data_IF_696730346915
#
_entry.id   IF_696730346915
#
_cell.length_a   1.000
_cell.length_b   1.000
_cell.length_c   1.000
_cell.angle_alpha   90.00
_cell.angle_beta   90.00
_cell.angle_gamma   90.00
#
_symmetry.space_group_name_H-M   'P 1'
#
loop_
_entity.id
_entity.type
_entity.pdbx_description
1 polymer ?
#
# COMPACT_ATOMS: atom_id res chain seq x y z
N UNK A 1 -12.88 18.28 10.22
CA UNK A 1 -11.93 16.87 11.00
C UNK A 1 -11.62 16.41 9.11
N UNK A 2 -10.16 16.38 9.21
CA UNK A 2 -9.65 15.46 8.01
C UNK A 2 -9.65 14.11 8.14
N UNK A 3 -10.05 13.58 7.36
CA UNK A 3 -10.48 12.34 6.84
C UNK A 3 -9.42 11.84 5.95
N UNK A 4 -8.15 11.70 6.20
CA UNK A 4 -7.15 11.51 5.20
C UNK A 4 -6.80 10.15 6.47
N UNK A 5 -6.63 9.16 5.92
CA UNK A 5 -6.19 7.80 6.41
C UNK A 5 -4.78 7.39 6.12
N UNK A 6 -4.16 7.89 6.49
CA UNK A 6 -2.50 7.58 6.73
C UNK A 6 -1.90 7.05 7.97
N UNK A 7 -0.69 6.48 8.26
CA UNK A 7 -0.75 5.58 9.18
C UNK A 7 -0.19 6.56 10.34
N UNK A 8 0.03 7.16 10.54
CA UNK A 8 -0.27 8.31 11.26
C UNK A 8 -1.39 9.05 11.68
N UNK A 9 -2.48 9.05 10.71
CA UNK A 9 -3.78 9.52 11.66
C UNK A 9 -4.51 8.42 12.11
N UNK A 10 -4.14 7.11 11.76
CA UNK A 10 -4.60 5.64 12.16
C UNK A 10 -3.92 5.44 14.03
N UNK A 11 -2.94 6.46 14.03
CA UNK A 11 -2.60 5.75 15.08
C UNK A 11 -2.80 6.85 15.87
N UNK A 12 -2.82 7.61 15.73
CA UNK A 12 -3.38 9.29 16.08
C UNK A 12 -1.99 10.17 16.71
N UNK A 13 -0.99 9.90 15.52
CA UNK A 13 0.46 10.37 16.01
C UNK A 13 0.25 11.76 15.07
N UNK A 14 0.58 12.87 16.36
CA UNK A 14 0.73 13.98 15.72
C UNK A 14 1.83 14.41 14.15
N UNK A 15 1.34 15.36 13.55
CA UNK A 15 2.25 15.07 12.04
C UNK A 15 3.46 15.81 12.45
N UNK A 16 3.39 16.84 13.69
CA UNK A 16 4.77 17.34 14.11
C UNK A 16 5.79 16.65 14.53
N UNK A 17 5.30 15.46 15.30
CA UNK A 17 6.19 14.43 15.60
C UNK A 17 6.96 13.59 14.47
N UNK A 18 6.56 14.00 13.27
CA UNK A 18 7.14 12.72 12.12
C UNK A 18 8.38 13.42 11.66
N UNK A 19 9.20 13.84 11.29
CA UNK A 19 10.11 14.47 10.57
C UNK A 19 9.93 14.33 9.15
N UNK A 20 9.91 13.28 8.57
CA UNK A 20 9.67 13.49 7.22
C UNK A 20 8.38 11.86 7.20
N UNK A 21 7.91 12.20 6.02
CA UNK A 21 6.69 11.29 5.45
C UNK A 21 7.01 11.06 3.86
N UNK A 22 7.59 9.85 3.40
CA UNK A 22 7.69 9.28 1.91
C UNK A 22 6.29 8.90 1.64
N UNK A 23 6.12 8.39 0.57
CA UNK A 23 5.07 7.74 -0.42
C UNK A 23 5.39 7.53 -1.65
N UNK A 24 5.15 5.81 -2.26
CA UNK A 24 4.47 6.25 -3.49
C UNK A 24 3.32 6.24 -4.37
N UNK A 25 3.47 6.98 -5.19
CA UNK A 25 2.44 7.86 -6.14
C UNK A 25 1.94 6.04 -6.50
N UNK A 26 2.60 5.08 -7.06
CA UNK A 26 2.16 4.08 -7.80
C UNK A 26 1.05 3.35 -7.37
N UNK A 27 0.80 2.70 -5.78
CA UNK A 27 -0.34 2.66 -5.48
C UNK A 27 -1.71 2.81 -5.42
N UNK A 28 -1.95 3.92 -4.20
CA UNK A 28 -3.43 3.97 -4.42
C UNK A 28 -3.64 5.68 -5.02
N UNK A 29 -2.66 6.21 -5.92
CA UNK A 29 -2.67 7.27 -6.48
C UNK A 29 -2.25 7.05 -7.64
N UNK A 30 -1.99 5.43 -8.97
CA UNK A 30 -1.98 5.15 -10.15
C UNK A 30 -1.31 6.02 -10.81
N UNK A 31 -0.16 6.87 -10.11
CA UNK A 31 1.04 7.13 -11.33
C UNK A 31 1.96 6.79 -10.93
N UNK A 32 3.17 7.54 -10.93
CA UNK A 32 4.95 7.01 -10.77
C UNK A 32 5.36 7.89 -9.97
N UNK A 33 6.42 7.55 -9.58
CA UNK A 33 7.44 8.19 -8.44
C UNK A 33 6.54 8.35 -6.97
N UNK A 34 7.23 9.33 -6.73
CA UNK A 34 6.68 9.35 -5.09
C UNK A 34 7.29 10.52 -4.58
N UNK A 35 7.03 10.82 -3.62
CA UNK A 35 6.76 12.24 -2.60
C UNK A 35 7.50 12.55 -1.42
N UNK A 36 8.33 13.03 -0.77
CA UNK A 36 8.70 13.29 0.42
C UNK A 36 8.18 14.87 1.13
N UNK A 37 7.18 14.29 2.29
CA UNK A 37 6.94 15.51 3.15
C UNK A 37 7.49 15.85 4.30
N UNK A 38 8.02 16.59 4.87
CA UNK A 38 8.73 17.24 6.44
C UNK A 38 9.07 19.02 6.30
N UNK A 39 9.77 19.30 7.36
CA UNK A 39 9.76 20.41 7.30
C UNK A 39 10.83 21.40 6.16
N UNK A 40 10.75 22.63 6.04
CA UNK A 40 11.02 23.12 4.86
C UNK A 40 12.40 23.27 4.66
N UNK A 41 13.25 22.95 5.71
CA UNK A 41 14.81 22.78 5.48
C UNK A 41 15.12 21.29 5.26
N UNK A 42 14.62 20.42 5.77
CA UNK A 42 14.28 19.20 5.11
C UNK A 42 14.10 18.84 3.71
N UNK A 43 13.32 19.50 3.10
CA UNK A 43 12.79 19.20 2.08
C UNK A 43 13.61 19.87 1.36
N UNK A 44 14.08 21.03 1.82
CA UNK A 44 14.96 22.44 0.95
C UNK A 44 16.57 21.33 0.92
N UNK A 45 16.68 20.86 1.76
CA UNK A 45 17.71 19.58 1.78
C UNK A 45 18.28 18.82 1.24
N UNK A 46 17.10 18.36 0.42
CA UNK A 46 16.75 16.92 -0.35
C UNK A 46 16.90 17.22 -1.47
N UNK A 47 16.10 18.82 -1.72
CA UNK A 47 15.89 19.13 -3.27
C UNK A 47 17.32 19.81 -3.70
N UNK A 48 18.19 20.04 -3.26
CA UNK A 48 19.83 20.83 -3.31
C UNK A 48 20.66 19.51 -3.13
N UNK A 49 20.61 18.48 -2.81
CA UNK A 49 21.57 17.38 -2.50
C UNK A 49 21.32 16.27 -2.35
N UNK A 50 19.86 15.82 -2.47
CA UNK A 50 19.30 14.78 -3.31
C UNK A 50 19.55 13.80 -4.63
N UNK A 51 20.66 12.87 -5.07
CA UNK A 51 20.91 12.53 -6.14
C UNK A 51 19.99 12.35 -7.15
N UNK A 52 18.84 11.65 -6.31
CA UNK A 52 17.91 11.24 -7.24
C UNK A 52 16.58 12.47 -7.78
N UNK A 53 16.95 13.70 -7.04
CA UNK A 53 16.04 15.06 -7.44
C UNK A 53 16.92 15.75 -8.23
N UNK A 54 18.28 15.79 -8.14
CA UNK A 54 18.99 16.19 -8.92
C UNK A 54 19.55 15.79 -10.08
N UNK A 55 19.32 14.52 -10.17
CA UNK A 55 20.47 13.79 -11.52
C UNK A 55 19.13 12.99 -11.99
N UNK A 56 17.66 12.90 -11.80
CA UNK A 56 16.88 12.58 -12.34
C UNK A 56 16.13 13.76 -13.28
N UNK A 57 15.14 12.67 -14.26
CA UNK A 57 13.60 13.49 -15.17
C UNK A 57 12.86 13.98 -13.88
N UNK A 58 12.11 14.84 -14.26
CA UNK A 58 10.96 15.13 -13.28
C UNK A 58 10.09 14.17 -13.96
N UNK A 59 8.47 14.32 -13.55
CA UNK A 59 7.53 13.34 -13.39
C UNK A 59 7.06 14.18 -14.59
N UNK A 60 6.02 13.41 -15.74
CA UNK A 60 5.69 13.78 -16.88
C UNK A 60 4.55 14.00 -16.42
N UNK A 61 3.84 15.64 -16.77
CA UNK A 61 2.81 16.80 -16.28
C UNK A 61 1.64 16.07 -16.39
N UNK A 62 0.92 15.20 -17.31
CA UNK A 62 0.00 14.13 -17.41
C UNK A 62 0.11 13.20 -16.16
N UNK A 63 1.31 12.45 -15.35
CA UNK A 63 1.29 11.26 -14.44
C UNK A 63 1.00 12.47 -13.23
N UNK A 64 1.52 13.68 -12.99
CA UNK A 64 1.02 14.28 -12.04
C UNK A 64 -0.27 15.11 -12.07
N UNK A 65 -0.38 15.54 -13.19
CA UNK A 65 -1.98 15.66 -13.23
C UNK A 65 -3.14 14.39 -12.53
N UNK A 66 -2.88 13.11 -12.74
CA UNK A 66 -3.14 11.89 -12.86
C UNK A 66 -3.56 11.48 -10.93
N UNK A 67 -1.96 11.75 -10.60
CA UNK A 67 -1.65 11.50 -8.97
C UNK A 67 -2.78 12.54 -8.03
N UNK A 68 -2.24 14.12 -8.83
CA UNK A 68 -3.50 14.95 -8.15
C UNK A 68 -4.22 14.95 -8.55
N UNK A 69 -5.59 14.49 -8.91
CA UNK A 69 -6.71 14.13 -9.51
C UNK A 69 -7.25 12.83 -8.16
N UNK A 70 -6.32 11.89 -8.32
CA UNK A 70 -6.19 10.67 -7.28
C UNK A 70 -6.69 11.22 -5.94
N UNK A 71 -5.73 12.58 -5.45
CA UNK A 71 -5.63 12.51 -4.07
C UNK A 71 -6.88 13.43 -4.23
N UNK A 72 -7.33 13.97 -4.62
CA UNK A 72 -8.31 14.73 -4.46
C UNK A 72 -10.03 13.62 -4.78
N UNK A 73 -9.95 13.10 -5.58
CA UNK A 73 -10.72 12.07 -5.24
C UNK A 73 -10.82 11.15 -4.16
N UNK A 74 -9.31 11.14 -3.07
CA UNK A 74 -9.98 10.25 -1.65
C UNK A 74 -10.23 11.53 -0.81
N UNK A 75 -9.67 12.75 -1.12
CA UNK A 75 -9.98 14.17 0.25
C UNK A 75 -11.97 14.07 0.32
N UNK A 76 -12.56 13.98 -1.20
CA UNK A 76 -13.87 14.58 -1.40
C UNK A 76 -14.73 13.20 -1.36
N UNK A 77 -14.32 11.50 -1.67
CA UNK A 77 -15.02 10.73 -1.15
C UNK A 77 -14.18 9.59 -0.26
N UNK A 78 -14.18 10.07 1.14
CA UNK A 78 -13.59 9.05 2.21
C UNK A 78 -14.42 7.51 2.11
N UNK A 79 -15.44 7.36 1.89
CA UNK A 79 -16.00 6.44 2.06
C UNK A 79 -15.29 5.46 1.08
N UNK A 80 -14.69 5.52 0.09
CA UNK A 80 -13.90 4.34 -0.53
C UNK A 80 -12.62 3.85 -0.03
N UNK A 81 -12.28 4.55 1.39
CA UNK A 81 -10.84 4.02 2.48
C UNK A 81 -11.81 3.15 2.97
N UNK A 82 -13.03 3.29 3.60
CA UNK A 82 -13.95 2.90 4.64
C UNK A 82 -14.21 1.63 3.82
N UNK A 83 -14.70 1.71 2.47
CA UNK A 83 -15.43 0.29 1.98
C UNK A 83 -13.81 -0.35 1.67
N UNK A 84 -12.82 0.31 1.46
CA UNK A 84 -11.39 -1.21 1.46
C UNK A 84 -11.23 -1.25 2.73
N UNK A 85 -11.16 -0.84 4.10
CA UNK A 85 -11.07 -1.45 4.56
C UNK A 85 -11.57 -2.55 5.28
N UNK A 86 -13.43 -2.29 5.08
CA UNK A 86 -14.48 -3.05 5.54
C UNK A 86 -14.05 -4.63 4.74
N UNK A 87 -13.95 -4.35 3.42
CA UNK A 87 -13.46 -5.28 1.90
C UNK A 87 -12.48 -6.46 2.75
N UNK A 88 -11.02 -5.39 3.16
CA UNK A 88 -9.91 -6.16 3.92
C UNK A 88 -9.91 -7.10 4.87
N UNK A 89 -10.61 -6.66 5.56
CA UNK A 89 -11.45 -7.28 6.97
C UNK A 89 -12.13 -8.31 6.84
N UNK A 90 -12.96 -8.30 5.97
CA UNK A 90 -13.82 -9.65 5.70
C UNK A 90 -12.85 -10.85 5.18
N UNK A 91 -12.10 -10.20 3.61
CA UNK A 91 -11.06 -11.02 3.14
C UNK A 91 -9.98 -11.97 4.13
N UNK A 92 -10.11 -11.20 4.92
CA UNK A 92 -8.66 -11.23 5.88
C UNK A 92 -9.40 -12.83 6.98
N UNK A 93 -10.64 -12.17 7.49
CA UNK A 93 -11.15 -13.64 8.10
C UNK A 93 -12.00 -14.40 7.21
N UNK A 94 -12.22 -14.25 6.29
CA UNK A 94 -12.51 -15.85 5.56
C UNK A 94 -11.27 -16.76 5.29
N UNK A 95 -10.16 -15.71 4.59
CA UNK A 95 -8.62 -16.63 4.74
C UNK A 95 -8.74 -17.29 5.81
N UNK A 96 -8.41 -16.70 6.54
CA UNK A 96 -7.99 -17.15 8.20
C UNK A 96 -9.03 -18.61 7.96
N UNK A 97 -10.16 -18.33 7.78
CA UNK A 97 -10.90 -19.58 8.07
C UNK A 97 -10.70 -20.88 7.39
N UNK A 98 -10.20 -20.25 6.04
CA UNK A 98 -10.51 -21.31 4.94
C UNK A 98 -9.00 -22.17 4.76
N UNK A 99 -8.00 -22.03 5.54
CA UNK A 99 -6.82 -21.77 5.65
C UNK A 99 -6.78 -23.15 7.07
N UNK A 100 -7.39 -22.78 7.73
CA UNK A 100 -7.59 -23.91 8.86
C UNK A 100 -7.55 -25.48 8.61
N UNK A 101 -6.12 -26.12 9.32
CA UNK A 101 -6.13 -27.22 9.28
C UNK A 101 -5.41 -27.57 7.35
N UNK A 102 -5.01 -26.45 6.79
CA UNK A 102 -3.66 -26.83 5.52
C UNK A 102 -2.60 -26.28 5.85
N UNK A 103 -1.73 -26.15 5.06
CA UNK A 103 -0.41 -26.04 4.96
C UNK A 103 -0.03 -24.71 4.73
N UNK A 104 -1.13 -23.95 4.63
CA UNK A 104 -1.18 -22.38 4.16
C UNK A 104 -1.11 -21.61 5.43
N UNK A 105 -0.93 -20.14 5.88
CA UNK A 105 -1.17 -19.15 6.66
C UNK A 105 -1.16 -17.34 6.16
N UNK A 106 -1.83 -16.87 7.11
CA UNK A 106 -1.93 -15.92 6.33
C UNK A 106 -1.58 -14.86 7.29
N UNK A 107 -0.30 -13.82 7.08
CA UNK A 107 0.47 -12.95 7.75
C UNK A 107 -0.35 -11.38 7.31
N UNK A 108 0.01 -10.64 8.06
CA UNK A 108 -0.35 -8.87 7.73
C UNK A 108 -1.60 -8.77 9.23
N UNK A 109 -1.81 -7.13 8.91
CA UNK A 109 -3.12 -6.51 9.67
C UNK A 109 -4.31 -7.09 8.92
N UNK A 110 -5.54 -7.36 9.74
CA UNK A 110 -6.82 -7.49 8.95
C UNK A 110 -7.21 -5.91 8.05
N UNK A 111 -7.26 -4.95 8.44
CA UNK A 111 -7.54 -3.93 7.61
C UNK A 111 -6.52 -3.27 6.58
N UNK A 112 -5.36 -3.94 6.60
CA UNK A 112 -4.39 -4.07 5.20
C UNK A 112 -5.00 -4.55 3.99
N UNK A 113 -5.02 -3.69 2.94
CA UNK A 113 -5.65 -4.21 1.60
C UNK A 113 -4.88 -5.25 1.12
N UNK A 114 -3.30 -5.13 1.75
CA UNK A 114 -2.13 -6.45 1.46
C UNK A 114 -2.70 -7.39 2.26
N UNK A 115 -2.49 -8.83 1.48
CA UNK A 115 -2.49 -10.04 2.50
C UNK A 115 -1.49 -11.28 1.97
N UNK A 116 -0.46 -11.01 2.78
CA UNK A 116 0.69 -12.38 3.04
C UNK A 116 0.16 -13.42 3.04
N UNK A 117 0.07 -14.43 1.86
CA UNK A 117 -0.30 -15.66 2.15
C UNK A 117 0.93 -16.77 2.17
N UNK A 118 1.21 -17.16 3.25
CA UNK A 118 1.91 -18.14 3.36
C UNK A 118 2.01 -19.68 2.87
N UNK A 119 2.96 -20.40 2.80
CA UNK A 119 2.69 -21.96 2.34
C UNK A 119 4.09 -22.34 3.52
N UNK A 120 3.54 -23.18 4.38
CA UNK A 120 4.59 -24.19 5.22
C UNK A 120 4.67 -25.43 5.40
N UNK A 121 4.40 -25.85 4.23
CA UNK A 121 4.43 -27.32 3.77
C UNK A 121 6.24 -27.42 3.20
N UNK A 122 6.55 -28.35 2.48
CA UNK A 122 7.43 -28.97 1.98
C UNK A 122 8.11 -28.17 0.75
N UNK A 123 9.10 -27.24 0.68
CA UNK A 123 9.57 -26.55 -0.32
C UNK A 123 9.36 -26.74 -1.61
N UNK A 124 9.49 -28.19 -1.94
CA UNK A 124 9.55 -28.55 -3.24
C UNK A 124 7.96 -28.61 -4.21
N UNK A 125 7.76 -28.62 -3.06
CA UNK A 125 5.86 -28.22 -3.72
C UNK A 125 5.30 -27.12 -3.37
N UNK A 126 5.94 -26.19 -2.99
CA UNK A 126 5.66 -24.80 -2.82
C UNK A 126 4.92 -23.81 -4.00
N UNK A 127 5.78 -24.18 -5.31
CA UNK A 127 5.38 -23.39 -6.06
C UNK A 127 3.92 -24.52 -6.65
N UNK A 128 4.13 -25.54 -7.23
CA UNK A 128 2.88 -26.44 -7.68
C UNK A 128 1.71 -26.03 -6.23
N UNK A 129 2.21 -25.75 -4.95
CA UNK A 129 0.76 -25.92 -4.14
C UNK A 129 0.25 -24.34 -4.32
N UNK A 130 1.12 -23.13 -4.60
CA UNK A 130 0.89 -21.79 -5.29
C UNK A 130 -0.05 -21.64 -6.32
N UNK A 131 0.43 -21.96 -7.27
CA UNK A 131 -0.31 -22.01 -8.30
C UNK A 131 -1.74 -22.96 -8.12
N UNK A 132 -1.68 -24.03 -7.39
CA UNK A 132 -2.85 -24.74 -7.51
C UNK A 132 -4.25 -23.79 -6.89
N UNK A 133 -3.88 -22.65 -5.67
CA UNK A 133 -4.74 -22.47 -5.00
C UNK A 133 -4.80 -21.24 -5.82
N UNK A 134 -4.37 -20.35 -6.47
CA UNK A 134 -4.01 -19.30 -7.39
C UNK A 134 -5.46 -19.56 -8.51
N UNK A 135 -5.29 -21.00 -9.09
CA UNK A 135 -6.35 -21.29 -10.25
C UNK A 135 -7.48 -21.64 -9.40
N UNK A 136 -7.38 -22.03 -7.99
CA UNK A 136 -8.87 -22.55 -7.42
C UNK A 136 -9.22 -21.60 -7.36
N UNK A 137 -9.10 -20.64 -7.03
CA UNK A 137 -9.19 -19.18 -6.40
C UNK A 137 -9.73 -18.27 -7.50
N UNK A 138 -9.79 -18.87 -8.72
CA UNK A 138 -9.57 -17.57 -9.96
C UNK A 138 -8.85 -16.22 -9.81
N UNK A 139 -7.87 -16.15 -8.76
CA UNK A 139 -7.17 -15.15 -8.26
C UNK A 139 -6.07 -14.75 -9.33
N UNK A 140 -5.73 -13.39 -9.08
CA UNK A 140 -4.40 -13.11 -9.80
C UNK A 140 -3.49 -12.90 -9.01
N UNK A 141 -2.56 -13.22 -8.29
CA UNK A 141 -1.62 -13.10 -6.96
C UNK A 141 -0.20 -12.70 -7.86
N UNK A 142 0.21 -11.85 -7.64
CA UNK A 142 1.88 -11.48 -7.55
C UNK A 142 2.73 -12.20 -6.70
N UNK A 143 3.57 -12.59 -7.03
CA UNK A 143 4.89 -13.53 -6.56
C UNK A 143 5.78 -12.44 -6.26
N UNK A 144 6.21 -12.40 -4.98
CA UNK A 144 7.34 -11.35 -4.72
C UNK A 144 8.14 -11.98 -3.72
#
# INVERSE_FOLDING_TARGET
MYFLTGVTEHYGVPILDVDMVIGSLENALASTGGFCVGRSYVVGHQRLSGLGYCFSASLPPLLATAASEALRLIEVDPERVIKLQQYSKCIHKELQVAFKGSNFSLRGVDISPMKHIIYNGERNMMDQKLDELVNKASLYVVLE
#
